data_IF_398680338634
#
_entry.id   IF_398680338634
#
_cell.length_a   1.000
_cell.length_b   1.000
_cell.length_c   1.000
_cell.angle_alpha   90.00
_cell.angle_beta   90.00
_cell.angle_gamma   90.00
#
_symmetry.space_group_name_H-M   'P 1'
#
loop_
_entity.id
_entity.type
_entity.pdbx_description
1 polymer ?
#
# COMPACT_ATOMS: atom_id res chain seq x y z
N UNK A 1 55.53 42.03 7.91
CA UNK A 1 54.87 40.76 7.73
C UNK A 1 53.32 40.73 7.74
N UNK A 2 52.64 40.41 6.77
CA UNK A 2 51.41 39.77 7.04
C UNK A 2 50.19 40.86 6.73
N UNK A 3 50.08 41.50 5.59
CA UNK A 3 49.57 42.27 5.08
C UNK A 3 47.65 41.63 4.61
N UNK A 4 46.49 41.36 5.18
CA UNK A 4 45.49 40.94 4.51
C UNK A 4 45.60 39.34 4.00
N UNK A 5 45.44 38.53 4.79
CA UNK A 5 44.82 37.23 5.17
C UNK A 5 42.71 37.34 5.55
N UNK A 6 42.67 38.30 5.23
CA UNK A 6 41.28 38.33 5.25
C UNK A 6 40.40 38.73 3.90
N UNK A 7 40.51 38.39 3.20
CA UNK A 7 39.15 38.14 1.88
C UNK A 7 38.55 37.13 1.92
N UNK A 8 37.85 36.45 2.89
CA UNK A 8 36.98 35.24 2.68
C UNK A 8 35.76 36.02 3.90
N UNK A 9 35.17 36.87 3.87
CA UNK A 9 34.28 37.69 4.35
C UNK A 9 33.19 38.03 3.48
N UNK A 10 32.60 37.05 2.62
CA UNK A 10 31.26 37.35 1.72
C UNK A 10 31.20 35.89 1.17
N UNK A 11 30.13 35.45 1.89
CA UNK A 11 29.34 34.04 1.68
C UNK A 11 28.93 33.81 2.77
N UNK A 12 28.12 34.39 3.59
CA UNK A 12 26.23 34.56 3.25
C UNK A 12 25.85 33.19 4.06
N UNK A 13 25.69 33.44 5.23
CA UNK A 13 25.00 32.61 6.24
C UNK A 13 23.47 32.51 5.52
N UNK A 14 23.14 31.13 5.29
CA UNK A 14 21.93 30.66 4.73
C UNK A 14 21.87 29.10 4.77
N UNK A 15 21.56 28.48 6.12
CA UNK A 15 21.96 27.31 6.14
C UNK A 15 19.96 27.19 6.59
N UNK A 16 19.40 27.99 5.85
CA UNK A 16 17.60 27.75 6.29
C UNK A 16 16.94 27.90 5.03
N UNK A 17 17.55 27.37 3.89
CA UNK A 17 16.79 27.36 2.54
C UNK A 17 15.41 26.29 2.70
N UNK A 18 14.75 26.32 3.66
CA UNK A 18 13.53 25.56 3.63
C UNK A 18 13.41 24.88 2.09
N UNK A 19 13.25 23.57 1.95
CA UNK A 19 12.68 22.83 0.75
C UNK A 19 11.63 23.23 0.50
N UNK A 20 11.25 24.25 0.00
CA UNK A 20 9.10 24.15 -0.64
C UNK A 20 9.06 22.92 -1.58
N UNK A 21 8.98 22.12 -0.83
CA UNK A 21 7.95 20.88 -1.48
C UNK A 21 6.82 21.22 -2.38
N UNK A 22 7.38 21.65 -3.44
CA UNK A 22 6.29 22.12 -4.57
C UNK A 22 5.47 20.77 -4.50
N UNK A 23 4.12 21.19 -4.09
CA UNK A 23 3.11 20.39 -4.02
C UNK A 23 2.47 19.94 -5.62
N UNK A 24 3.34 18.06 -5.89
CA UNK A 24 2.71 17.97 -7.22
C UNK A 24 1.05 18.08 -7.70
N UNK A 25 1.20 18.96 -9.33
CA UNK A 25 0.03 19.57 -9.93
C UNK A 25 -0.93 19.31 -9.55
N UNK A 26 -1.02 17.74 -9.13
CA UNK A 26 -2.10 17.11 -9.61
C UNK A 26 -2.89 16.72 -8.52
N UNK A 27 -2.30 17.10 -7.23
CA UNK A 27 -3.14 16.87 -5.59
C UNK A 27 -4.57 17.29 -5.92
N UNK A 28 -4.64 18.36 -6.01
CA UNK A 28 -5.77 19.15 -5.81
C UNK A 28 -7.07 19.67 -6.87
N UNK A 29 -6.84 19.18 -7.84
CA UNK A 29 -8.10 18.89 -9.06
C UNK A 29 -9.10 18.42 -9.07
N UNK A 30 -10.08 18.65 -8.55
CA UNK A 30 -11.86 17.46 -8.40
C UNK A 30 -11.90 16.93 -9.89
N UNK A 31 -11.43 17.32 -11.01
CA UNK A 31 -11.16 16.47 -12.27
C UNK A 31 -11.17 14.81 -12.03
N UNK A 32 -10.42 13.88 -10.76
CA UNK A 32 -10.91 12.56 -10.34
C UNK A 32 -11.92 12.30 -9.34
N UNK A 33 -12.73 13.08 -10.09
CA UNK A 33 -14.12 12.33 -9.98
C UNK A 33 -13.89 10.60 -10.71
N UNK A 34 -13.36 9.70 -9.91
CA UNK A 34 -13.65 8.50 -10.11
C UNK A 34 -14.97 8.01 -9.79
N UNK A 35 -15.57 8.28 -10.27
CA UNK A 35 -16.97 7.45 -10.55
C UNK A 35 -18.56 8.42 -11.06
N UNK A 36 -18.82 9.32 -12.16
CA UNK A 36 -19.84 9.51 -12.15
C UNK A 36 -21.33 8.41 -12.24
N UNK A 37 -20.74 7.38 -12.21
CA UNK A 37 -21.85 6.69 -12.91
C UNK A 37 -22.39 5.67 -11.43
N UNK A 38 -21.68 5.60 -10.31
CA UNK A 38 -21.99 5.38 -8.86
C UNK A 38 -22.17 4.18 -8.67
N UNK A 39 -21.96 3.05 -9.83
CA UNK A 39 -21.46 1.60 -9.88
C UNK A 39 -20.44 1.29 -9.07
N UNK A 40 -20.51 0.75 -8.07
CA UNK A 40 -19.83 0.76 -6.78
C UNK A 40 -18.87 -0.92 -7.47
N UNK A 41 -17.75 -0.21 -7.86
CA UNK A 41 -16.49 -1.79 -8.15
C UNK A 41 -16.60 -2.94 -7.35
N UNK A 42 -17.48 -3.88 -7.94
CA UNK A 42 -17.43 -5.05 -6.84
C UNK A 42 -15.50 -5.44 -6.96
N UNK A 43 -14.92 -5.04 -5.88
CA UNK A 43 -13.75 -5.27 -5.44
C UNK A 43 -13.50 -6.45 -4.32
N UNK A 44 -14.39 -6.85 -4.31
CA UNK A 44 -14.88 -8.04 -3.45
C UNK A 44 -15.02 -9.62 -4.21
N UNK A 45 -13.46 -10.01 -4.19
CA UNK A 45 -13.37 -11.68 -4.34
C UNK A 45 -14.05 -12.66 -3.57
N UNK A 46 -13.99 -13.57 -3.67
CA UNK A 46 -14.50 -14.70 -3.04
C UNK A 46 -13.89 -15.44 -2.75
N UNK A 47 -13.38 -16.16 -1.87
CA UNK A 47 -12.34 -16.91 -1.27
C UNK A 47 -12.95 -18.31 -2.06
N UNK A 48 -12.07 -18.84 -2.62
CA UNK A 48 -12.19 -20.13 -3.27
C UNK A 48 -11.30 -21.42 -2.27
N UNK A 49 -10.19 -20.94 -1.65
CA UNK A 49 -9.68 -22.05 -0.80
C UNK A 49 -8.25 -21.59 -0.21
N UNK A 50 -7.53 -22.43 0.37
CA UNK A 50 -6.43 -22.25 1.30
C UNK A 50 -5.22 -23.62 0.97
N UNK A 51 -4.05 -22.76 1.30
CA UNK A 51 -3.03 -23.60 0.85
C UNK A 51 -1.76 -22.77 1.50
N UNK A 52 -0.96 -23.78 1.79
CA UNK A 52 0.41 -23.11 2.06
C UNK A 52 1.52 -22.86 0.83
N UNK A 53 2.35 -22.51 1.23
CA UNK A 53 3.49 -22.00 0.04
C UNK A 53 4.83 -22.59 0.69
N UNK A 54 5.99 -22.64 0.06
CA UNK A 54 7.21 -23.41 0.29
C UNK A 54 7.81 -23.09 1.96
N UNK A 55 7.24 -21.58 2.11
CA UNK A 55 7.77 -21.05 3.39
C UNK A 55 6.98 -21.50 4.66
N UNK A 56 5.55 -22.05 4.33
CA UNK A 56 4.46 -22.71 5.12
C UNK A 56 3.12 -21.75 5.51
N UNK A 57 3.83 -20.30 4.84
CA UNK A 57 2.51 -18.93 4.96
C UNK A 57 1.39 -19.79 4.13
N UNK A 58 0.81 -19.55 4.76
CA UNK A 58 -1.32 -19.85 3.91
C UNK A 58 -1.27 -18.20 3.07
N UNK A 59 -1.84 -18.68 2.43
CA UNK A 59 -2.37 -18.31 0.48
C UNK A 59 -3.50 -18.62 0.86
N UNK A 60 -4.45 -17.66 0.40
CA UNK A 60 -5.61 -17.66 -0.05
C UNK A 60 -6.04 -17.74 -1.58
N UNK A 61 -6.41 -18.86 -2.17
CA UNK A 61 -7.31 -18.20 -3.51
C UNK A 61 -8.44 -17.26 -3.57
N UNK A 62 -8.36 -16.44 -4.57
CA UNK A 62 -9.57 -16.26 -5.14
C UNK A 62 -10.34 -16.18 -6.26
N UNK A 63 -11.30 -15.43 -6.33
CA UNK A 63 -12.43 -16.13 -7.22
C UNK A 63 -12.07 -15.20 -8.67
N UNK A 64 -11.63 -13.99 -8.43
CA UNK A 64 -10.94 -13.18 -9.58
C UNK A 64 -9.64 -13.41 -9.95
N UNK A 65 -8.87 -15.25 -9.32
CA UNK A 65 -7.59 -15.59 -10.33
C UNK A 65 -6.29 -15.34 -9.42
N UNK A 66 -6.66 -14.12 -8.42
CA UNK A 66 -5.62 -14.08 -7.80
C UNK A 66 -5.49 -14.57 -6.52
N UNK A 67 -4.19 -14.21 -5.81
CA UNK A 67 -3.91 -15.24 -4.40
C UNK A 67 -3.33 -14.05 -4.12
N UNK A 68 -3.95 -14.38 -2.33
CA UNK A 68 -3.61 -13.70 -1.33
C UNK A 68 -2.54 -14.17 -0.43
N UNK A 69 -1.21 -13.64 0.10
CA UNK A 69 -0.32 -14.19 1.01
C UNK A 69 -1.39 -13.66 2.81
N UNK A 70 -1.50 -14.57 3.48
CA UNK A 70 -2.04 -14.54 4.53
C UNK A 70 -0.77 -13.84 5.62
N UNK A 71 0.14 -13.37 5.28
CA UNK A 71 1.45 -13.59 6.69
C UNK A 71 1.13 -12.91 7.83
N UNK A 72 1.70 -13.70 8.65
CA UNK A 72 1.65 -13.40 10.01
C UNK A 72 2.51 -12.93 10.74
N UNK A 73 3.85 -13.02 10.23
CA UNK A 73 5.11 -12.39 11.18
C UNK A 73 5.74 -10.98 10.73
N UNK A 74 6.02 -9.92 11.80
CA UNK A 74 5.16 -9.53 12.58
C UNK A 74 4.03 -9.03 12.06
N UNK A 75 2.91 -8.62 13.22
CA UNK A 75 1.74 -8.49 12.25
C UNK A 75 1.29 -7.17 12.11
N UNK A 76 1.50 -6.88 10.84
CA UNK A 76 1.08 -6.11 10.10
C UNK A 76 -0.29 -5.75 9.63
N UNK A 77 -1.19 -6.82 9.93
CA UNK A 77 -2.47 -7.04 10.01
C UNK A 77 -2.57 -8.37 10.77
N UNK A 78 -3.78 -7.85 11.83
CA UNK A 78 -4.19 -8.97 12.89
C UNK A 78 -5.24 -10.18 12.32
N UNK A 79 -4.71 -11.35 11.71
CA UNK A 79 -5.65 -12.06 11.20
C UNK A 79 -5.84 -13.76 12.11
N UNK A 80 -6.10 -13.48 13.39
CA UNK A 80 -6.02 -14.84 13.80
C UNK A 80 -6.71 -16.18 13.57
N UNK A 81 -7.81 -15.61 13.31
CA UNK A 81 -8.60 -17.12 12.05
C UNK A 81 -7.81 -18.23 11.21
N UNK A 82 -6.53 -17.56 10.32
CA UNK A 82 -5.71 -18.06 9.68
C UNK A 82 -5.28 -19.15 10.14
N UNK A 83 -4.89 -19.39 11.33
CA UNK A 83 -3.76 -20.16 12.54
C UNK A 83 -5.10 -21.67 12.66
N UNK A 84 -6.47 -21.56 12.54
CA UNK A 84 -7.37 -22.13 12.95
C UNK A 84 -8.06 -22.70 11.74
N UNK A 85 -7.91 -24.24 11.49
CA UNK A 85 -8.33 -25.14 10.32
C UNK A 85 -9.77 -24.74 10.07
N UNK A 86 -10.83 -25.00 11.47
CA UNK A 86 -11.72 -24.46 11.28
C UNK A 86 -12.30 -23.08 10.66
N UNK A 87 -11.80 -22.54 11.52
CA UNK A 87 -12.01 -20.97 10.83
C UNK A 87 -11.51 -20.32 9.58
N UNK A 88 -10.96 -20.88 9.07
CA UNK A 88 -10.06 -21.13 7.62
C UNK A 88 -11.57 -21.47 6.74
N UNK A 89 -11.85 -22.32 6.98
CA UNK A 89 -13.21 -23.35 6.31
C UNK A 89 -14.11 -22.56 6.29
N UNK A 90 -14.66 -21.98 7.18
CA UNK A 90 -16.14 -20.67 7.02
C UNK A 90 -15.65 -19.91 6.51
N UNK A 91 -14.22 -18.86 6.15
CA UNK A 91 -13.76 -18.18 4.96
C UNK A 91 -14.15 -18.49 3.73
N UNK A 92 -14.26 -19.59 3.35
CA UNK A 92 -14.45 -20.54 1.86
C UNK A 92 -16.02 -19.85 1.63
N UNK A 93 -16.07 -18.81 0.47
CA UNK A 93 -17.05 -18.58 -0.28
C UNK A 93 -17.44 -17.14 0.41
N UNK A 94 -16.67 -16.84 1.04
CA UNK A 94 -17.12 -15.32 2.02
C UNK A 94 -16.01 -14.32 1.22
N UNK A 95 -16.56 -12.94 0.87
CA UNK A 95 -15.67 -11.71 0.36
C UNK A 95 -14.57 -11.58 0.92
N UNK A 96 -14.04 -11.09 0.29
CA UNK A 96 -12.36 -11.15 0.51
C UNK A 96 -11.55 -9.88 -0.46
N UNK A 97 -11.27 -9.08 0.25
CA UNK A 97 -10.78 -7.88 -0.36
C UNK A 97 -9.48 -8.26 -1.49
N UNK A 98 -9.16 -8.27 -2.88
CA UNK A 98 -8.26 -8.54 -3.36
C UNK A 98 -7.37 -7.70 -3.63
N UNK A 99 -6.20 -7.22 -3.00
CA UNK A 99 -5.21 -6.30 -3.14
C UNK A 99 -5.03 -5.81 -4.70
N UNK A 100 -4.81 -6.37 -5.55
CA UNK A 100 -4.63 -6.77 -7.23
C UNK A 100 -5.88 -5.55 -7.91
N UNK A 101 -6.64 -6.38 -7.55
CA UNK A 101 -8.41 -6.11 -7.84
C UNK A 101 -8.32 -4.46 -7.49
N UNK A 102 -7.73 -4.44 -6.38
CA UNK A 102 -7.85 -2.81 -5.51
C UNK A 102 -7.17 -1.73 -6.45
N UNK A 103 -6.17 -2.31 -7.01
CA UNK A 103 -4.79 -1.70 -7.59
C UNK A 103 -4.84 -1.21 -8.88
N UNK A 104 -5.21 -2.36 -9.63
CA UNK A 104 -5.77 -2.04 -10.79
C UNK A 104 -6.83 -1.05 -11.19
N UNK A 105 -5.79 0.40 -12.15
CA UNK A 105 -6.71 0.98 -13.05
C UNK A 105 -7.06 0.40 -14.49
N UNK A 106 -8.49 0.15 -14.65
CA UNK A 106 -8.74 -0.09 -16.12
C UNK A 106 -7.49 0.17 -16.93
#
# INVERSE_FOLDING_TARGET
METALLAAIVMGRDLLHKNEERTSLNKDLPESEQNPDGRGRSTASLVIGFHQDEEGHWVAGLSCGHTQHLRHQPPWQSRAWVLDATQRLEKIGQPFACGWCAQAPE
#
